data_IF_642397070633
#
_entry.id   IF_642397070633
#
_cell.length_a   1.000
_cell.length_b   1.000
_cell.length_c   1.000
_cell.angle_alpha   90.00
_cell.angle_beta   90.00
_cell.angle_gamma   90.00
#
_symmetry.space_group_name_H-M   'P 1'
#
loop_
_entity.id
_entity.type
_entity.pdbx_description
1 polymer ?
#
# COMPACT_ATOMS: atom_id res chain seq x y z
N UNK A 1 22.12 -21.31 -18.79
CA UNK A 1 21.03 -20.75 -18.79
C UNK A 1 21.27 -19.54 -18.10
N UNK A 2 21.42 -18.32 -18.76
CA UNK A 2 21.98 -16.75 -18.33
C UNK A 2 21.07 -16.72 -17.07
N UNK A 3 20.59 -16.22 -16.07
CA UNK A 3 19.94 -15.88 -14.63
C UNK A 3 19.48 -14.90 -15.01
N UNK A 4 18.59 -14.46 -15.33
CA UNK A 4 17.78 -13.11 -15.90
C UNK A 4 18.24 -12.01 -14.32
N UNK A 5 19.09 -11.73 -14.14
CA UNK A 5 19.17 -10.29 -13.22
C UNK A 5 17.51 -9.67 -12.80
N UNK A 6 17.43 -9.18 -13.59
CA UNK A 6 15.76 -8.90 -13.01
C UNK A 6 14.79 -9.91 -11.87
N UNK A 7 14.78 -11.03 -12.69
CA UNK A 7 14.37 -12.16 -12.08
C UNK A 7 14.69 -12.34 -10.72
N UNK A 8 16.13 -12.27 -10.51
CA UNK A 8 16.30 -12.08 -9.13
C UNK A 8 16.28 -10.84 -8.15
N UNK A 9 16.12 -10.02 -8.69
CA UNK A 9 15.94 -8.88 -7.56
C UNK A 9 13.79 -8.57 -7.76
N UNK A 10 13.28 -9.19 -8.84
CA UNK A 10 11.89 -9.88 -8.24
C UNK A 10 11.90 -10.65 -7.14
N UNK A 11 12.77 -11.70 -6.65
CA UNK A 11 12.57 -12.66 -5.86
C UNK A 11 12.94 -12.29 -4.30
N UNK A 12 13.96 -11.12 -4.44
CA UNK A 12 14.50 -10.69 -3.68
C UNK A 12 13.87 -9.70 -2.65
N UNK A 13 12.57 -8.94 -3.41
CA UNK A 13 11.80 -7.92 -3.13
C UNK A 13 10.75 -8.88 -2.75
N UNK A 14 10.44 -9.66 -3.41
CA UNK A 14 9.12 -10.97 -2.86
C UNK A 14 9.43 -11.46 -1.08
N UNK A 15 11.11 -12.07 -0.82
CA UNK A 15 11.39 -12.60 0.31
C UNK A 15 11.45 -11.14 0.98
N UNK A 16 11.67 -10.25 1.15
CA UNK A 16 11.89 -9.24 1.89
C UNK A 16 10.24 -8.58 2.37
N UNK A 17 9.40 -8.63 1.25
CA UNK A 17 8.14 -8.37 1.60
C UNK A 17 7.27 -9.75 2.22
N UNK A 18 7.66 -10.77 2.24
CA UNK A 18 7.08 -11.95 3.51
C UNK A 18 7.83 -11.94 4.45
N UNK A 19 9.18 -11.49 4.41
CA UNK A 19 9.99 -11.47 6.12
C UNK A 19 9.28 -10.26 6.53
N UNK A 20 8.77 -9.25 6.14
CA UNK A 20 8.43 -7.92 6.86
C UNK A 20 6.89 -8.47 7.36
N UNK A 21 6.07 -8.81 6.78
CA UNK A 21 4.71 -9.38 6.83
C UNK A 21 3.69 -10.34 7.47
N UNK A 22 5.34 -12.12 7.42
CA UNK A 22 5.03 -13.06 7.72
C UNK A 22 3.77 -13.55 9.01
N UNK A 23 4.47 -12.57 10.09
CA UNK A 23 4.45 -12.48 11.90
C UNK A 23 3.39 -11.28 11.69
N UNK A 24 2.77 -10.52 10.83
CA UNK A 24 1.55 -9.56 11.05
C UNK A 24 0.42 -10.19 10.98
N UNK A 25 -0.04 -9.90 12.18
CA UNK A 25 -1.79 -10.27 11.83
C UNK A 25 -2.59 -9.37 10.78
N UNK A 26 -3.62 -9.50 10.09
CA UNK A 26 -4.56 -8.69 9.21
C UNK A 26 -4.61 -7.34 9.97
N UNK A 27 -4.83 -7.04 11.29
CA UNK A 27 -5.26 -6.03 11.80
C UNK A 27 -3.91 -4.82 11.74
N UNK A 28 -3.15 -5.17 12.15
CA UNK A 28 -2.06 -4.78 11.62
C UNK A 28 -0.79 -4.45 10.38
N UNK A 29 -1.55 -5.19 10.00
CA UNK A 29 -0.98 -4.76 8.08
C UNK A 29 -2.49 -3.72 7.70
N UNK A 30 -3.14 -3.79 8.10
CA UNK A 30 -4.53 -2.60 7.49
C UNK A 30 -3.80 -1.27 8.70
N UNK A 31 -3.21 -1.53 9.82
CA UNK A 31 -2.90 -0.50 10.38
C UNK A 31 -1.29 0.38 9.53
N UNK A 32 -0.44 -0.40 9.17
CA UNK A 32 0.59 -0.16 8.40
C UNK A 32 0.43 0.54 7.17
N UNK A 33 -0.70 -0.09 6.38
CA UNK A 33 -1.15 0.67 5.31
C UNK A 33 -1.90 2.06 5.46
N UNK A 34 -2.54 2.21 6.60
CA UNK A 34 -2.85 3.43 6.60
C UNK A 34 -2.08 4.22 6.98
N UNK A 35 -1.11 4.17 7.81
CA UNK A 35 -0.13 4.79 8.31
C UNK A 35 0.47 5.27 7.18
N UNK A 36 1.21 4.15 6.17
CA UNK A 36 2.17 4.36 4.87
C UNK A 36 0.89 6.10 3.94
N UNK A 37 0.02 5.36 3.68
CA UNK A 37 -1.12 6.24 3.14
C UNK A 37 -1.49 7.67 3.74
N UNK A 38 -1.36 7.48 4.99
CA UNK A 38 -1.50 9.18 5.96
C UNK A 38 -0.14 10.34 5.66
N UNK A 39 0.75 9.07 5.32
CA UNK A 39 2.61 9.50 5.62
C UNK A 39 2.50 10.12 3.95
N UNK A 40 1.93 9.58 3.07
CA UNK A 40 2.28 9.67 1.45
C UNK A 40 1.22 11.19 1.41
N UNK A 41 -0.02 11.16 1.67
CA UNK A 41 -0.89 11.95 1.33
C UNK A 41 -0.41 13.33 2.06
N UNK A 42 0.32 13.24 3.24
CA UNK A 42 0.96 14.41 4.10
C UNK A 42 2.04 15.10 3.07
N UNK A 43 2.99 14.29 2.51
CA UNK A 43 4.57 14.76 2.28
C UNK A 43 3.55 15.67 0.78
N UNK A 44 3.02 14.61 0.14
CA UNK A 44 2.36 15.17 -1.83
C UNK A 44 1.43 16.53 -0.76
N UNK A 45 0.90 16.83 0.02
CA UNK A 45 -0.11 17.58 0.76
C UNK A 45 -1.35 18.02 0.16
N UNK A 46 -1.23 16.53 -0.43
CA UNK A 46 -2.62 16.11 -0.40
C UNK A 46 -3.86 16.04 0.34
N UNK A 47 -5.22 16.44 0.47
CA UNK A 47 -5.96 16.58 1.64
C UNK A 47 -7.54 15.96 0.36
N UNK A 48 -7.32 14.90 1.05
CA UNK A 48 -8.23 13.42 0.24
C UNK A 48 -9.59 13.63 1.41
N UNK A 49 -10.58 13.75 1.33
CA UNK A 49 -11.78 13.77 2.38
C UNK A 49 -12.41 12.25 1.85
N UNK A 50 -12.29 11.10 2.64
CA UNK A 50 -13.24 9.81 2.28
C UNK A 50 -14.50 10.33 2.42
N UNK A 51 -14.76 10.13 1.16
CA UNK A 51 -16.34 9.97 0.55
C UNK A 51 -17.21 8.50 0.78
N UNK A 52 -17.80 8.74 1.22
CA UNK A 52 -19.11 7.61 1.60
C UNK A 52 -19.35 7.18 0.16
N UNK A 53 -19.93 6.00 -0.03
CA UNK A 53 -20.35 5.37 -1.70
C UNK A 53 -22.01 6.31 -1.92
N UNK A 54 -22.92 6.48 -1.06
CA UNK A 54 -23.76 7.31 -0.95
C UNK A 54 -23.40 8.73 -1.59
N UNK A 55 -22.23 9.37 -0.60
CA UNK A 55 -22.03 10.99 -1.09
C UNK A 55 -21.58 11.35 -2.38
N UNK A 56 -20.63 9.71 -2.91
CA UNK A 56 -20.27 9.97 -4.40
C UNK A 56 -21.40 10.38 -5.45
N UNK A 57 -22.91 10.10 -5.34
CA UNK A 57 -23.91 10.43 -5.93
C UNK A 57 -24.54 11.27 -6.51
N UNK A 58 -24.08 12.01 -4.88
CA UNK A 58 -24.44 13.81 -5.44
C UNK A 58 -23.67 14.87 -5.81
N UNK A 59 -21.59 14.20 -5.74
CA UNK A 59 -20.90 15.46 -5.89
C UNK A 59 -20.35 15.30 -7.22
N UNK A 60 -20.73 13.97 -8.23
CA UNK A 60 -21.22 14.55 -9.65
C UNK A 60 -22.37 14.62 -10.66
N UNK A 61 -23.17 15.20 -9.98
CA UNK A 61 -24.61 15.64 -10.47
C UNK A 61 -24.82 17.14 -10.56
#
# INVERSE_FOLDING_TARGET
MKRLKGLNEVHMIMEKIYDDERDLTPEQRIERIREEADRFLSERKLNLKKVKSKELKHVMG
#
